data_IF_135922498293
#
_entry.id   IF_135922498293
#
_cell.length_a   1.000
_cell.length_b   1.000
_cell.length_c   1.000
_cell.angle_alpha   90.00
_cell.angle_beta   90.00
_cell.angle_gamma   90.00
#
_symmetry.space_group_name_H-M   'P 1'
#
loop_
_entity.id
_entity.type
_entity.pdbx_description
1 polymer ?
#
# COMPACT_ATOMS: atom_id res chain seq x y z
N UNK A 1 -3.49 -3.44 -10.73
CA UNK A 1 -2.82 -3.50 -11.54
C UNK A 1 -1.65 -2.08 -11.57
N UNK A 2 -0.12 -2.84 -12.08
CA UNK A 2 1.12 -1.68 -12.28
C UNK A 2 1.89 -2.43 -13.26
N UNK A 3 1.87 -1.72 -13.91
CA UNK A 3 2.88 -1.90 -15.34
C UNK A 3 3.74 -0.40 -15.59
N UNK A 4 4.69 -0.53 -16.13
CA UNK A 4 6.21 0.30 -16.53
C UNK A 4 6.59 1.29 -15.21
N UNK A 5 6.16 1.18 -14.24
CA UNK A 5 6.12 1.60 -12.64
C UNK A 5 6.64 0.94 -11.31
N UNK A 6 7.89 0.97 -10.70
CA UNK A 6 7.74 0.84 -9.81
C UNK A 6 7.19 1.71 -8.38
N UNK A 7 6.15 1.30 -7.97
CA UNK A 7 5.09 2.33 -7.32
C UNK A 7 5.56 1.96 -5.85
N UNK A 8 5.82 1.09 -5.39
CA UNK A 8 6.19 0.43 -3.97
C UNK A 8 7.44 0.51 -4.04
N UNK A 9 8.55 0.68 -5.01
CA UNK A 9 10.19 0.71 -4.66
C UNK A 9 10.22 1.99 -4.41
N UNK A 10 9.62 2.89 -5.28
CA UNK A 10 9.80 4.34 -5.70
C UNK A 10 8.93 5.67 -5.78
N UNK A 11 7.73 5.72 -6.04
CA UNK A 11 7.16 6.61 -6.37
C UNK A 11 6.49 6.82 -5.67
N UNK A 12 5.88 6.03 -4.27
CA UNK A 12 5.22 5.45 -3.07
C UNK A 12 5.45 6.37 -1.88
N UNK A 13 5.40 8.00 -1.98
CA UNK A 13 5.45 9.16 -0.58
C UNK A 13 4.64 8.03 0.11
N UNK A 14 4.78 7.98 1.41
CA UNK A 14 4.45 7.02 2.63
C UNK A 14 4.54 5.74 2.58
N UNK A 15 5.36 5.57 2.28
CA UNK A 15 5.68 3.81 1.75
C UNK A 15 5.20 2.81 3.12
N UNK A 16 5.16 3.37 4.20
CA UNK A 16 5.09 2.17 5.23
C UNK A 16 3.42 2.49 5.58
N UNK A 17 2.63 3.38 4.81
CA UNK A 17 1.36 3.68 4.98
C UNK A 17 0.83 3.24 3.84
N UNK A 18 1.45 2.58 2.77
CA UNK A 18 1.01 1.74 1.63
C UNK A 18 1.30 -0.21 1.80
N UNK A 19 2.07 -0.26 2.96
CA UNK A 19 1.99 -1.68 3.63
C UNK A 19 1.07 -1.72 4.60
N UNK A 20 0.52 -0.75 5.61
CA UNK A 20 -0.16 -0.57 6.28
C UNK A 20 -1.65 -1.18 5.82
N UNK A 21 -1.78 0.14 4.74
CA UNK A 21 -3.32 0.07 4.77
C UNK A 21 -3.71 -0.18 3.49
N UNK A 22 -2.56 -0.23 2.24
CA UNK A 22 -3.48 -0.99 1.38
C UNK A 22 -3.23 -2.61 0.93
N UNK A 23 -2.03 -2.88 1.28
CA UNK A 23 -1.25 -4.36 1.24
C UNK A 23 -1.42 -4.62 2.76
N UNK A 24 -1.89 -4.20 3.95
CA UNK A 24 -2.05 -5.24 5.32
C UNK A 24 -0.89 -5.98 5.78
N UNK A 25 0.66 -5.67 5.17
CA UNK A 25 1.46 -6.25 5.99
C UNK A 25 2.24 -5.30 7.20
N UNK A 26 3.23 -6.55 6.63
CA UNK A 26 4.19 -5.45 8.31
C UNK A 26 4.63 -4.34 7.82
N UNK A 27 4.31 -3.75 8.60
CA UNK A 27 4.98 -2.45 8.47
C UNK A 27 5.56 -1.33 9.74
N UNK A 28 6.07 -0.31 9.60
CA UNK A 28 7.16 0.30 10.41
C UNK A 28 6.30 1.60 10.26
N UNK A 29 5.12 1.82 10.64
CA UNK A 29 4.59 3.22 11.06
C UNK A 29 4.92 3.42 12.40
N UNK A 30 5.28 4.70 13.23
CA UNK A 30 5.32 4.59 14.63
C UNK A 30 4.18 5.20 15.44
N UNK A 31 3.57 6.21 14.34
CA UNK A 31 2.17 7.14 15.26
C UNK A 31 1.08 6.24 15.36
N UNK A 32 0.09 6.50 16.25
CA UNK A 32 -0.99 5.76 16.37
C UNK A 32 -2.01 6.28 15.40
N UNK A 33 -3.18 5.88 15.34
CA UNK A 33 -4.22 7.00 14.80
C UNK A 33 -4.99 7.82 15.53
N UNK A 34 -4.50 8.05 16.39
CA UNK A 34 -4.98 8.74 18.08
C UNK A 34 -5.08 10.04 17.50
N UNK A 35 -5.70 10.78 16.63
CA UNK A 35 -5.74 11.98 16.42
C UNK A 35 -6.99 13.25 17.00
N UNK A 36 -6.00 14.03 17.85
CA UNK A 36 -7.27 14.86 18.70
C UNK A 36 -8.53 15.19 17.91
N UNK A 37 -8.14 15.43 16.46
CA UNK A 37 -9.04 16.44 15.84
C UNK A 37 -9.47 15.34 14.48
N UNK A 38 -11.36 15.37 14.34
CA UNK A 38 -11.42 13.95 13.54
C UNK A 38 -12.16 15.17 12.44
N UNK A 39 -11.68 14.71 10.91
CA UNK A 39 -12.48 15.41 10.39
C UNK A 39 -14.16 15.40 9.84
N UNK A 40 -14.65 16.45 9.86
CA UNK A 40 -16.12 16.67 9.61
C UNK A 40 -16.78 16.22 8.37
N UNK A 41 -16.24 16.08 7.23
CA UNK A 41 -16.37 15.87 5.96
C UNK A 41 -16.31 14.39 5.49
N UNK A 42 -15.94 13.37 6.34
CA UNK A 42 -15.48 11.92 5.83
C UNK A 42 -15.68 11.50 7.34
N UNK A 43 -16.39 10.12 6.92
CA UNK A 43 -16.81 9.05 8.04
C UNK A 43 -15.48 8.74 8.54
N UNK A 44 -14.92 9.11 9.80
CA UNK A 44 -14.21 8.23 10.88
C UNK A 44 -14.33 6.82 10.66
N UNK A 45 -13.57 6.13 10.92
CA UNK A 45 -14.13 4.27 10.68
C UNK A 45 -12.66 4.43 11.84
N UNK A 46 -12.90 3.35 12.53
CA UNK A 46 -12.22 2.82 13.94
C UNK A 46 -10.95 2.10 13.18
N UNK A 47 -9.99 1.97 13.55
CA UNK A 47 -8.52 0.96 12.79
C UNK A 47 -8.64 0.04 12.34
N UNK A 48 -9.97 -0.47 11.45
CA UNK A 48 -10.01 -1.66 11.05
C UNK A 48 -9.78 -2.24 9.16
N UNK A 49 -8.73 -0.90 8.58
CA UNK A 49 -9.34 -1.19 7.35
C UNK A 49 -7.70 -1.45 7.02
N UNK A 50 -7.16 -2.02 7.30
CA UNK A 50 -5.54 -2.61 6.99
C UNK A 50 -5.72 -3.44 5.48
N UNK A 51 -4.90 -4.16 4.43
CA UNK A 51 -5.31 -4.78 3.33
C UNK A 51 -6.53 -4.27 2.61
N UNK A 52 -6.55 -3.35 2.13
CA UNK A 52 -7.60 -3.09 0.95
C UNK A 52 -7.82 -3.33 -0.08
N UNK A 53 -6.34 -3.84 -0.52
CA UNK A 53 -6.48 -4.46 -2.37
C UNK A 53 -6.64 -6.08 -1.81
N UNK A 54 -7.31 -6.25 -2.84
CA UNK A 54 -7.86 -7.50 -2.77
C UNK A 54 -7.05 -8.03 -3.71
N UNK A 55 -5.72 -7.40 -4.46
CA UNK A 55 -5.21 -8.29 -5.88
C UNK A 55 -4.72 -7.55 -5.93
N UNK A 56 -2.84 -7.27 -6.42
CA UNK A 56 -1.75 -6.75 -6.49
C UNK A 56 -1.45 -7.55 -7.94
N UNK A 57 -1.64 -6.82 -8.92
CA UNK A 57 -1.00 -7.62 -10.33
C UNK A 57 -0.06 -6.46 -10.96
N UNK A 58 1.59 -7.07 -10.94
CA UNK A 58 2.83 -6.22 -11.43
C UNK A 58 3.10 -7.01 -12.49
N UNK A 59 3.25 -5.85 -13.70
CA UNK A 59 3.92 -6.57 -15.12
C UNK A 59 5.28 -5.67 -15.14
N UNK A 60 6.37 -6.47 -15.28
CA UNK A 60 7.42 -6.08 -15.13
C UNK A 60 8.54 -6.54 -16.09
N UNK A 61 9.50 -6.26 -16.72
CA UNK A 61 10.78 -7.52 -17.14
C UNK A 61 11.54 -7.88 -16.64
N UNK A 62 11.75 -7.04 -14.92
CA UNK A 62 12.80 -7.54 -14.08
C UNK A 62 11.51 -7.38 -12.75
N UNK A 63 11.99 -8.19 -11.37
CA UNK A 63 11.83 -8.78 -10.19
C UNK A 63 12.06 -7.27 -9.74
N UNK A 64 11.26 -5.80 -9.26
CA UNK A 64 10.91 -4.55 -8.88
C UNK A 64 10.72 -5.23 -7.32
N UNK A 65 10.66 -3.95 -6.77
CA UNK A 65 10.02 -3.85 -5.06
C UNK A 65 8.53 -4.01 -5.18
N UNK A 66 7.99 -3.76 -6.06
CA UNK A 66 6.32 -3.51 -6.78
C UNK A 66 6.52 -4.66 -6.94
N UNK A 67 6.91 -6.09 -8.17
CA UNK A 67 6.59 -7.19 -8.00
C UNK A 67 7.00 -8.00 -6.84
N UNK A 68 8.23 -7.66 -5.71
CA UNK A 68 8.33 -8.42 -4.66
C UNK A 68 6.82 -8.18 -3.82
N UNK A 69 6.50 -7.18 -3.78
CA UNK A 69 4.75 -6.96 -2.78
C UNK A 69 3.52 -7.38 -3.63
N UNK A 70 3.75 -8.09 -4.58
CA UNK A 70 2.47 -7.98 -5.55
C UNK A 70 1.73 -9.72 -5.29
N UNK A 71 0.77 -9.90 -5.66
CA UNK A 71 0.36 -11.30 -5.65
C UNK A 71 0.91 -12.18 -6.76
N UNK A 72 0.48 -11.01 -8.19
CA UNK A 72 0.68 -11.95 -9.29
C UNK A 72 1.84 -11.12 -10.14
N UNK A 73 2.58 -11.57 -10.75
CA UNK A 73 3.89 -10.92 -11.70
C UNK A 73 3.63 -11.22 -13.06
N UNK A 74 3.34 -10.53 -13.68
CA UNK A 74 3.54 -10.95 -15.25
C UNK A 74 4.43 -10.46 -15.82
N UNK A 75 5.17 -11.72 -16.78
CA UNK A 75 6.96 -10.82 -17.67
C UNK A 75 6.27 -10.28 -18.76
N UNK A 76 6.71 -8.88 -18.99
CA UNK A 76 6.71 -8.50 -20.29
C UNK A 76 8.23 -7.60 -20.34
#
# INVERSE_FOLDING_TARGET
FVWRANLIGASSKGHEYFLKHLLGTKNAVLEDDDAPTRPEEIKWREADGAGKLDLLIDIDFRMASTGLYSDIVFPA
#
